data_IF_509893070278
#
_entry.id   IF_509893070278
#
_cell.length_a   1.000
_cell.length_b   1.000
_cell.length_c   1.000
_cell.angle_alpha   90.00
_cell.angle_beta   90.00
_cell.angle_gamma   90.00
#
_symmetry.space_group_name_H-M   'P 1'
#
loop_
_entity.id
_entity.type
_entity.pdbx_description
1 polymer ?
#
# COMPACT_ATOMS: atom_id res chain seq x y z
N UNK A 1 2.68 -22.42 -16.21
CA UNK A 1 2.81 -21.67 -17.02
C UNK A 1 3.55 -20.50 -16.77
N UNK A 2 4.47 -19.93 -17.96
CA UNK A 2 5.87 -19.00 -17.38
C UNK A 2 4.60 -17.27 -17.92
N UNK A 3 4.24 -17.00 -16.55
CA UNK A 3 3.82 -16.37 -16.41
C UNK A 3 4.56 -14.88 -15.51
N UNK A 4 5.82 -15.37 -15.77
CA UNK A 4 6.82 -14.60 -15.13
C UNK A 4 7.71 -13.90 -16.18
N UNK A 5 7.09 -13.19 -17.13
CA UNK A 5 7.51 -12.27 -18.53
C UNK A 5 7.97 -11.00 -18.19
N UNK A 6 6.91 -10.38 -17.65
CA UNK A 6 7.01 -8.40 -17.57
C UNK A 6 6.22 -8.87 -16.31
N UNK A 7 6.93 -8.09 -15.33
CA UNK A 7 6.42 -7.48 -13.59
C UNK A 7 5.85 -6.45 -14.24
N UNK A 8 6.44 -5.23 -14.75
CA UNK A 8 6.60 -4.31 -15.71
C UNK A 8 4.89 -4.08 -16.19
N UNK A 9 4.57 -5.17 -16.94
CA UNK A 9 2.91 -5.33 -17.64
C UNK A 9 2.16 -5.36 -16.30
N UNK A 10 2.68 -5.95 -15.15
CA UNK A 10 1.47 -6.24 -13.99
C UNK A 10 1.25 -4.84 -13.37
N UNK A 11 2.41 -3.71 -13.05
CA UNK A 11 2.02 -2.64 -12.34
C UNK A 11 1.71 -1.01 -13.44
N UNK A 12 1.66 -1.59 -14.83
CA UNK A 12 0.63 -1.05 -15.56
C UNK A 12 -0.70 -1.15 -15.92
N UNK A 13 -1.23 -2.20 -15.78
CA UNK A 13 -2.39 -2.58 -15.45
C UNK A 13 -3.49 -2.46 -13.75
N UNK A 14 -2.22 -2.59 -12.76
CA UNK A 14 -2.58 -2.48 -11.62
C UNK A 14 -2.83 -0.74 -11.52
N UNK A 15 -2.17 0.09 -11.36
CA UNK A 15 -1.77 1.74 -12.39
C UNK A 15 -3.44 1.95 -13.08
N UNK A 16 -3.87 1.55 -14.08
CA UNK A 16 -5.15 1.96 -14.66
C UNK A 16 -6.17 1.25 -14.20
N UNK A 17 -6.39 0.10 -13.42
CA UNK A 17 -7.50 -0.54 -12.46
C UNK A 17 -7.41 1.22 -11.11
N UNK A 18 -6.40 0.83 -10.77
CA UNK A 18 -6.33 2.09 -9.88
C UNK A 18 -6.79 3.91 -9.55
N UNK A 19 -6.28 3.99 -11.62
CA UNK A 19 -6.97 5.23 -12.51
C UNK A 19 -8.44 5.13 -12.51
N UNK A 20 -8.90 4.23 -13.08
CA UNK A 20 -10.26 3.60 -13.22
C UNK A 20 -11.77 3.73 -11.81
N UNK A 21 -10.32 3.46 -10.58
CA UNK A 21 -11.00 3.38 -9.27
C UNK A 21 -10.96 4.45 -8.70
N UNK A 22 -10.24 6.03 -9.08
CA UNK A 22 -9.98 7.18 -8.89
C UNK A 22 -9.13 6.74 -7.29
N UNK A 23 -8.71 5.89 -6.60
CA UNK A 23 -7.57 5.67 -6.09
C UNK A 23 -8.32 5.78 -4.98
N UNK A 24 -9.91 5.31 -4.94
CA UNK A 24 -10.68 5.13 -3.80
C UNK A 24 -11.52 3.80 -3.52
N UNK A 25 -10.81 2.68 -3.88
CA UNK A 25 -11.25 1.47 -4.29
C UNK A 25 -9.50 1.01 -3.58
N UNK A 26 -9.52 0.55 -2.00
CA UNK A 26 -8.35 -0.19 -1.32
C UNK A 26 -8.06 -1.56 -2.07
N UNK A 27 -9.09 -2.25 -2.75
CA UNK A 27 -8.34 -3.72 -2.96
C UNK A 27 -7.56 -3.10 -4.48
N UNK A 28 -8.17 -2.25 -5.36
CA UNK A 28 -7.16 -1.93 -6.45
C UNK A 28 -5.86 -1.50 -6.08
N UNK A 29 -5.78 -0.42 -4.66
CA UNK A 29 -4.39 -0.18 -4.59
C UNK A 29 -3.84 -1.21 -3.76
N UNK A 30 -4.23 -2.04 -2.97
CA UNK A 30 -3.66 -3.44 -2.65
C UNK A 30 -2.94 -4.06 -3.71
N UNK A 31 -3.69 -4.68 -4.99
CA UNK A 31 -3.28 -5.20 -6.08
C UNK A 31 -1.70 -4.19 -6.81
N UNK A 32 -2.29 -3.07 -7.00
CA UNK A 32 -1.00 -2.36 -7.46
C UNK A 32 0.71 -2.04 -6.42
N UNK A 33 0.09 -2.22 -4.99
CA UNK A 33 0.90 -2.45 -3.89
C UNK A 33 1.69 -3.87 -4.60
N UNK A 34 1.19 -4.78 -4.37
CA UNK A 34 1.59 -6.35 -4.89
C UNK A 34 2.43 -6.90 -6.32
N UNK A 35 1.96 -5.28 -6.92
CA UNK A 35 2.40 -5.55 -8.15
C UNK A 35 4.12 -4.82 -8.28
N UNK A 36 4.14 -3.83 -7.79
CA UNK A 36 5.42 -3.26 -7.35
C UNK A 36 6.20 -3.92 -6.58
N UNK A 37 5.85 -4.68 -5.87
CA UNK A 37 6.46 -5.58 -4.80
C UNK A 37 7.33 -6.48 -6.34
N UNK A 38 6.31 -6.73 -7.10
CA UNK A 38 6.51 -8.01 -7.85
C UNK A 38 8.13 -7.23 -8.92
N UNK A 39 7.79 -6.03 -8.98
CA UNK A 39 8.92 -5.76 -9.77
C UNK A 39 10.13 -5.03 -8.89
N UNK A 40 10.45 -5.41 -7.46
CA UNK A 40 11.37 -4.52 -6.61
C UNK A 40 11.55 -3.49 -6.22
N UNK A 41 10.33 -2.89 -6.43
CA UNK A 41 9.93 -1.58 -5.89
C UNK A 41 9.18 -1.23 -4.43
N UNK A 42 9.30 -2.04 -3.75
CA UNK A 42 9.25 -2.36 -2.47
C UNK A 42 8.62 -0.92 -1.61
N UNK A 43 9.36 0.57 -1.94
CA UNK A 43 8.88 1.34 -1.31
C UNK A 43 7.78 2.00 -1.77
N UNK A 44 7.01 2.05 -3.22
CA UNK A 44 6.19 2.11 -3.72
C UNK A 44 5.12 1.01 -3.21
N UNK A 45 5.34 0.28 -3.14
CA UNK A 45 4.15 -0.88 -2.69
C UNK A 45 3.93 -0.95 -1.08
N UNK A 46 4.72 -0.42 -0.12
CA UNK A 46 4.68 0.10 0.98
C UNK A 46 3.81 1.22 0.99
N UNK A 47 3.91 2.48 0.47
CA UNK A 47 3.41 3.46 -0.17
C UNK A 47 1.62 3.49 -0.09
N UNK A 48 1.55 2.70 -1.34
CA UNK A 48 0.05 2.33 -1.99
C UNK A 48 -0.46 1.44 -0.68
N UNK A 49 0.10 0.66 -0.39
CA UNK A 49 -0.46 -0.14 0.54
C UNK A 49 -0.97 0.58 2.21
N UNK A 50 -0.33 1.07 2.32
CA UNK A 50 -0.87 2.42 3.66
C UNK A 50 -1.77 3.11 3.25
N UNK A 51 -1.80 3.58 1.54
CA UNK A 51 -2.94 4.63 1.59
C UNK A 51 -4.26 3.52 1.42
N UNK A 52 -4.09 2.01 0.70
CA UNK A 52 -5.19 1.46 0.93
C UNK A 52 -5.55 1.01 1.87
N UNK A 53 -4.37 0.37 3.08
CA UNK A 53 -5.05 0.60 4.50
C UNK A 53 -6.12 1.71 5.07
N UNK A 54 -5.69 2.98 5.04
CA UNK A 54 -6.24 4.51 5.03
C UNK A 54 -7.67 3.97 4.74
N UNK A 55 -8.06 3.58 3.49
CA UNK A 55 -9.30 3.13 2.87
C UNK A 55 -10.26 2.67 3.17
N UNK A 56 -9.41 1.41 3.50
CA UNK A 56 -10.03 -0.08 4.02
C UNK A 56 -10.79 0.11 5.59
N UNK A 57 -9.60 1.37 6.31
CA UNK A 57 -10.36 1.62 7.86
C UNK A 57 -11.61 2.51 7.39
N UNK A 58 -11.78 3.96 6.37
CA UNK A 58 -12.60 4.76 6.08
C UNK A 58 -13.66 3.78 6.22
N UNK A 59 -13.48 2.55 5.18
CA UNK A 59 -14.63 1.88 4.73
C UNK A 59 -15.06 0.88 5.53
N UNK A 60 -14.78 1.00 6.93
CA UNK A 60 -14.87 -0.07 8.18
C UNK A 60 -14.65 -1.45 7.68
N UNK A 61 -13.48 -2.12 6.49
CA UNK A 61 -13.38 -3.12 5.99
C UNK A 61 -12.43 -3.97 6.64
N UNK A 62 -12.72 -4.52 8.07
CA UNK A 62 -11.74 -4.94 8.90
C UNK A 62 -10.67 -6.39 7.99
N UNK A 63 -11.85 -7.46 6.77
CA UNK A 63 -10.76 -8.07 6.62
C UNK A 63 -10.14 -7.71 5.54
N UNK A 64 -10.25 -6.35 4.83
CA UNK A 64 -9.18 -6.23 3.79
C UNK A 64 -8.15 -5.52 4.78
N UNK A 65 -8.27 -4.55 5.43
CA UNK A 65 -7.05 -4.32 6.47
C UNK A 65 -6.12 -5.39 7.11
N UNK A 66 -6.56 -6.54 7.34
CA UNK A 66 -5.90 -7.18 7.58
C UNK A 66 -4.88 -8.00 6.83
N UNK A 67 -5.42 -7.97 5.91
CA UNK A 67 -4.93 -8.61 4.40
C UNK A 67 -3.60 -7.38 4.21
N UNK A 68 -4.09 -6.03 4.09
CA UNK A 68 -3.48 -5.11 3.59
C UNK A 68 -2.00 -5.15 4.55
N UNK A 69 -2.42 -5.10 6.11
CA UNK A 69 -1.58 -4.96 7.44
C UNK A 69 -0.15 -6.18 6.71
N UNK A 70 -0.55 -7.53 6.43
CA UNK A 70 -0.07 -8.44 6.26
C UNK A 70 0.65 -8.72 4.86
N UNK A 71 0.24 -7.90 4.06
CA UNK A 71 0.90 -7.73 2.62
C UNK A 71 2.21 -6.32 3.11
N UNK A 72 2.16 -5.55 4.07
CA UNK A 72 2.76 -4.55 3.76
C UNK A 72 3.99 -4.85 5.25
N UNK A 73 3.50 -5.88 5.72
CA UNK A 73 4.37 -6.91 6.86
C UNK A 73 5.69 -7.50 6.20
N UNK A 74 5.09 -8.31 5.16
CA UNK A 74 6.03 -8.76 3.94
C UNK A 74 7.12 -7.92 3.41
N UNK A 75 6.49 -6.71 2.97
CA UNK A 75 6.78 -5.75 1.80
C UNK A 75 8.16 -5.13 2.43
N UNK A 76 7.62 -5.10 4.33
CA UNK A 76 8.87 -4.42 5.28
C UNK A 76 9.65 -4.87 5.51
N UNK A 77 9.42 -6.80 5.25
CA UNK A 77 10.64 -7.56 6.09
C UNK A 77 11.46 -7.87 4.69
N UNK A 78 10.62 -7.42 3.47
CA UNK A 78 11.69 -7.59 2.07
C UNK A 78 12.42 -5.94 1.76
N UNK A 79 12.48 -5.22 2.67
CA UNK A 79 13.42 -4.34 3.15
C UNK A 79 14.15 -4.51 4.24
N UNK A 80 15.64 -3.37 4.09
CA UNK A 80 16.35 -3.37 5.64
C UNK A 80 15.07 -2.28 6.12
N UNK A 81 15.00 -2.79 7.58
CA UNK A 81 14.84 -1.87 8.44
C UNK A 81 15.63 -0.31 8.50
N UNK A 82 15.04 0.19 8.06
CA UNK A 82 15.07 1.94 7.90
C UNK A 82 14.82 2.04 8.79
N UNK A 83 14.57 2.16 10.28
CA UNK A 83 14.42 2.29 11.58
C UNK A 83 15.18 4.07 11.21
N UNK A 84 14.45 4.97 10.64
CA UNK A 84 14.34 6.24 10.95
C UNK A 84 13.57 7.24 10.49
N UNK A 85 12.50 7.63 10.89
CA UNK A 85 11.26 9.09 10.84
C UNK A 85 10.59 9.04 11.91
N UNK A 86 10.93 8.97 12.70
CA UNK A 86 11.07 10.73 13.60
C UNK A 86 9.40 10.73 13.59
N UNK A 87 9.11 10.62 14.91
CA UNK A 87 7.62 11.22 15.60
C UNK A 87 7.60 13.19 15.35
N UNK A 88 7.50 13.03 14.40
CA UNK A 88 7.00 14.46 13.46
C UNK A 88 5.84 14.58 13.34
N UNK A 89 5.00 14.50 14.29
CA UNK A 89 3.39 15.20 14.02
C UNK A 89 3.33 15.83 15.34
N UNK A 90 3.70 16.56 15.65
CA UNK A 90 3.31 18.26 16.08
C UNK A 90 2.20 18.87 14.94
N UNK A 91 0.96 18.30 15.08
CA UNK A 91 -0.16 19.29 14.89
C UNK A 91 -1.34 18.81 15.96
N UNK A 92 -1.09 19.88 16.89
CA UNK A 92 -2.40 19.75 18.32
C UNK A 92 -3.41 20.37 17.07
N UNK A 93 -4.73 19.96 18.10
CA UNK A 93 -5.05 21.33 19.08
C UNK A 93 -6.20 20.71 19.90
N UNK A 94 -5.57 20.57 21.41
CA UNK A 94 -5.99 20.16 22.79
C UNK A 94 -6.64 21.54 22.73
N UNK A 95 -7.80 21.59 22.41
CA UNK A 95 -8.15 22.45 23.15
C UNK A 95 -8.86 22.49 24.97
N UNK A 96 -9.09 23.38 25.45
CA UNK A 96 -9.64 23.16 27.30
C UNK A 96 -8.62 22.96 28.01
N UNK A 97 -8.30 23.31 28.73
CA UNK A 97 -9.12 24.32 29.78
C UNK A 97 -8.38 25.34 30.43
#
# INVERSE_FOLDING_TARGET
>A
DPAGRDPEQAVRLAQRAVELSKHQDPSTLDTLATAYAAVGQFEQAVQIGKQAMELATAGKNKHLLAQIHSRLELFQQSKPYAMTTDIGSDDSPSGTN
#
